data_IF_838718051119
#
_entry.id   IF_838718051119
#
_cell.length_a   1.000
_cell.length_b   1.000
_cell.length_c   1.000
_cell.angle_alpha   90.00
_cell.angle_beta   90.00
_cell.angle_gamma   90.00
#
_symmetry.space_group_name_H-M   'P 1'
#
loop_
_entity.id
_entity.type
_entity.pdbx_description
1 polymer ?
#
# COMPACT_ATOMS: atom_id res chain seq x y z
N UNK A 1 17.51 13.61 -20.63
CA UNK A 1 16.49 13.04 -21.54
C UNK A 1 15.34 13.26 -21.28
N UNK A 2 14.31 12.98 -22.64
CA UNK A 2 13.03 13.26 -22.50
C UNK A 2 12.56 12.29 -21.73
N UNK A 3 11.60 12.50 -20.60
CA UNK A 3 10.64 11.60 -20.05
C UNK A 3 9.85 10.66 -21.00
N UNK A 4 10.14 9.64 -21.36
CA UNK A 4 9.20 8.78 -22.24
C UNK A 4 8.17 8.19 -20.95
N UNK A 5 7.16 8.10 -21.51
CA UNK A 5 5.46 7.77 -20.30
C UNK A 5 5.38 6.72 -20.21
N UNK A 6 6.37 5.50 -20.33
CA UNK A 6 6.59 4.47 -19.89
C UNK A 6 8.04 4.10 -19.24
N UNK A 7 8.94 5.01 -18.99
CA UNK A 7 10.00 5.00 -18.28
C UNK A 7 10.47 5.68 -17.12
N UNK A 8 10.51 5.31 -16.20
CA UNK A 8 11.26 6.64 -15.01
C UNK A 8 11.58 6.08 -13.94
N UNK A 9 12.68 6.96 -13.26
CA UNK A 9 13.02 6.30 -12.40
C UNK A 9 12.18 6.94 -10.94
N UNK A 10 11.86 6.35 -10.17
CA UNK A 10 11.42 6.15 -9.05
C UNK A 10 11.36 6.45 -7.68
N UNK A 11 12.61 7.77 -7.63
CA UNK A 11 13.33 8.46 -6.94
C UNK A 11 12.49 9.63 -6.97
N UNK A 12 12.37 9.97 -5.41
CA UNK A 12 11.45 11.06 -5.02
C UNK A 12 10.50 11.08 -5.03
N UNK A 13 9.50 9.91 -4.61
CA UNK A 13 8.08 9.74 -4.49
C UNK A 13 7.50 9.61 -6.08
N UNK A 14 8.36 9.44 -7.47
CA UNK A 14 7.66 9.58 -8.33
C UNK A 14 6.60 8.06 -8.38
N UNK A 15 5.11 8.13 -9.11
CA UNK A 15 4.85 7.29 -9.88
C UNK A 15 4.48 7.29 -10.91
N UNK A 16 5.53 6.21 -11.82
CA UNK A 16 5.19 6.07 -13.07
C UNK A 16 3.70 4.94 -13.35
N UNK A 17 2.84 5.82 -13.95
CA UNK A 17 1.20 5.19 -14.47
C UNK A 17 1.15 5.84 -15.91
N UNK A 18 1.78 5.47 -16.76
CA UNK A 18 1.51 5.91 -18.46
C UNK A 18 -0.30 6.05 -18.55
N UNK A 19 -0.71 6.90 -19.60
CA UNK A 19 -2.13 7.43 -19.75
C UNK A 19 -2.41 5.84 -20.26
N UNK A 20 -3.76 5.62 -19.51
CA UNK A 20 -4.53 4.16 -19.62
C UNK A 20 -3.99 3.19 -19.66
N UNK A 21 -2.95 2.90 -18.59
CA UNK A 21 -2.42 2.22 -17.70
C UNK A 21 -3.05 1.71 -16.86
N UNK A 22 -3.60 -0.10 -16.29
CA UNK A 22 -4.29 -0.43 -15.38
C UNK A 22 -3.07 -0.81 -14.37
N UNK A 23 -2.11 -0.43 -14.21
CA UNK A 23 -0.52 -0.98 -13.55
C UNK A 23 -0.24 0.96 -12.83
N UNK A 24 -0.05 1.10 -11.77
CA UNK A 24 0.90 1.95 -11.56
C UNK A 24 1.95 1.56 -10.52
N UNK A 25 3.08 2.05 -10.51
CA UNK A 25 4.53 1.61 -9.86
C UNK A 25 4.78 3.18 -9.10
N UNK A 26 5.45 2.81 -7.64
CA UNK A 26 5.60 3.77 -6.80
C UNK A 26 7.03 3.26 -6.11
N UNK A 27 7.99 3.90 -5.86
CA UNK A 27 9.01 3.55 -4.71
C UNK A 27 8.42 4.49 -3.49
N UNK A 28 8.02 4.23 -2.15
CA UNK A 28 7.43 4.60 -1.09
C UNK A 28 8.66 4.65 0.04
N UNK A 29 8.53 4.82 1.28
CA UNK A 29 8.82 4.65 2.49
C UNK A 29 7.81 4.90 3.52
N UNK A 30 8.45 3.81 4.62
CA UNK A 30 7.58 3.63 5.97
C UNK A 30 8.46 4.18 6.66
N UNK A 31 8.50 5.19 7.92
CA UNK A 31 9.29 5.65 9.01
C UNK A 31 8.79 4.05 10.11
N UNK A 32 9.81 3.81 10.75
CA UNK A 32 9.64 2.46 11.59
C UNK A 32 9.27 2.82 12.61
N UNK A 33 8.42 1.51 13.39
CA UNK A 33 7.68 1.43 14.85
C UNK A 33 9.26 1.08 16.01
N UNK A 34 9.29 2.40 16.99
CA UNK A 34 10.22 1.87 18.08
C UNK A 34 10.18 0.67 18.50
N UNK A 35 11.03 0.05 18.97
CA UNK A 35 11.45 -1.32 20.19
C UNK A 35 10.47 -0.98 21.26
N UNK A 36 9.56 -1.69 21.39
CA UNK A 36 8.38 -1.39 22.85
C UNK A 36 6.95 -0.51 22.32
N UNK A 37 7.22 0.31 20.98
CA UNK A 37 6.14 0.84 20.72
C UNK A 37 5.02 0.21 20.05
N UNK A 38 3.62 0.05 19.62
CA UNK A 38 2.52 -0.21 19.07
C UNK A 38 2.58 -0.20 17.47
N UNK A 39 2.86 -1.11 16.51
CA UNK A 39 3.21 -1.03 15.51
C UNK A 39 2.16 0.16 14.78
N UNK A 40 2.52 1.01 13.80
CA UNK A 40 1.39 1.84 13.19
C UNK A 40 1.27 1.22 11.53
N UNK A 41 0.39 1.11 11.41
CA UNK A 41 -0.64 0.31 10.01
C UNK A 41 -0.16 1.51 9.46
N UNK A 42 -0.06 1.38 8.49
CA UNK A 42 0.48 2.11 6.48
C UNK A 42 -0.25 2.28 5.76
N UNK A 43 -1.54 1.30 5.89
CA UNK A 43 -3.03 0.77 5.34
C UNK A 43 -4.07 0.58 6.55
N UNK A 44 -5.03 0.97 6.82
CA UNK A 44 -6.25 0.24 7.41
C UNK A 44 -6.32 -1.35 6.66
N UNK A 45 -7.02 -2.34 8.03
CA UNK A 45 -7.49 -3.50 7.06
C UNK A 45 -8.37 -3.18 6.38
N UNK A 46 -8.36 -4.02 4.96
CA UNK A 46 -8.86 -4.01 3.57
C UNK A 46 -9.13 -5.06 2.87
N UNK A 47 -9.93 -5.23 2.13
CA UNK A 47 -10.12 -5.95 0.95
C UNK A 47 -10.53 -5.11 -0.50
N UNK A 48 -9.62 -5.49 -1.64
CA UNK A 48 -9.86 -4.86 -2.93
C UNK A 48 -10.67 -6.25 -3.39
N UNK A 49 -11.75 -6.27 -3.53
CA UNK A 49 -12.43 -6.75 -4.22
C UNK A 49 -12.06 -7.64 -5.51
N UNK A 50 -11.47 -6.82 -6.48
CA UNK A 50 -10.99 -7.15 -8.05
C UNK A 50 -9.97 -6.31 -8.14
N UNK A 51 -8.88 -5.89 -7.50
CA UNK A 51 -7.39 -5.98 -7.41
C UNK A 51 -6.49 -7.05 -6.87
N UNK A 52 -5.63 -6.62 -7.50
CA UNK A 52 -4.39 -7.59 -6.57
C UNK A 52 -3.06 -6.71 -6.51
N UNK A 53 -2.44 -6.64 -4.97
CA UNK A 53 -1.80 -5.97 -4.80
C UNK A 53 -0.17 -6.22 -4.38
N UNK A 54 1.10 -5.85 -4.75
CA UNK A 54 1.97 -6.09 -4.83
C UNK A 54 3.34 -4.91 -4.29
N UNK A 55 4.44 -6.07 -3.55
CA UNK A 55 5.62 -5.20 -2.79
C UNK A 55 6.68 -5.89 -2.94
N UNK A 56 7.32 -4.71 -3.18
CA UNK A 56 8.50 -5.32 -3.55
C UNK A 56 10.24 -4.67 -2.70
N UNK A 57 10.52 -5.46 -1.41
CA UNK A 57 11.42 -4.72 -0.39
C UNK A 57 12.50 -4.30 -0.92
N UNK A 58 13.00 -3.14 -0.99
CA UNK A 58 14.44 -2.29 -1.82
C UNK A 58 15.08 -2.56 -0.56
N UNK A 59 14.91 -1.95 1.23
CA UNK A 59 15.75 -1.62 2.15
C UNK A 59 14.56 -1.84 3.40
N UNK A 60 15.19 -2.36 4.18
CA UNK A 60 14.50 -2.68 5.70
C UNK A 60 13.49 -3.99 5.65
N UNK A 61 12.48 -4.36 6.54
CA UNK A 61 11.47 -5.05 6.36
C UNK A 61 10.22 -4.56 6.42
N UNK A 62 8.86 -4.85 5.87
CA UNK A 62 7.59 -4.62 6.40
C UNK A 62 7.07 -5.80 6.54
N UNK A 63 6.13 -5.82 7.85
CA UNK A 63 5.35 -6.80 8.61
C UNK A 63 3.85 -6.42 7.45
N UNK A 64 3.40 -7.66 7.20
CA UNK A 64 1.63 -7.86 6.80
C UNK A 64 1.07 -8.62 7.88
N UNK A 65 -0.09 -8.46 7.52
CA UNK A 65 -1.44 -9.31 7.54
C UNK A 65 -2.28 -9.37 6.48
N UNK A 66 -2.68 -10.97 5.97
CA UNK A 66 -2.94 -10.99 5.29
C UNK A 66 -3.57 -12.54 5.51
N UNK A 67 -4.73 -12.40 5.45
CA UNK A 67 -6.00 -13.48 5.61
C UNK A 67 -5.65 -13.03 7.12
N UNK A 68 -5.67 -14.78 7.79
CA UNK A 68 -5.17 -15.37 8.59
C UNK A 68 -3.61 -15.29 9.23
N UNK A 69 -2.76 -14.43 8.46
CA UNK A 69 -1.12 -15.03 8.17
C UNK A 69 -0.42 -13.71 8.84
N UNK A 70 0.25 -13.25 9.70
CA UNK A 70 1.36 -12.57 9.60
C UNK A 70 2.46 -13.00 9.53
N UNK A 71 2.82 -12.06 8.40
CA UNK A 71 4.34 -12.73 7.49
C UNK A 71 5.27 -11.48 7.77
N UNK A 72 6.76 -11.50 7.68
CA UNK A 72 7.64 -10.19 7.75
C UNK A 72 8.05 -10.36 6.28
N UNK A 73 8.45 -9.09 5.81
CA UNK A 73 9.22 -9.19 4.22
C UNK A 73 10.04 -8.52 4.50
N UNK A 74 11.78 -9.18 4.06
CA UNK A 74 12.49 -8.20 3.92
C UNK A 74 13.17 -8.11 3.00
N UNK A 75 13.74 -6.92 2.73
CA UNK A 75 14.82 -6.71 1.44
C UNK A 75 14.82 -7.60 0.88
N UNK A 76 14.98 -7.18 -0.56
CA UNK A 76 15.37 -8.43 -1.36
C UNK A 76 13.71 -9.41 -1.63
N UNK A 77 12.97 -9.44 -1.06
CA UNK A 77 11.88 -10.22 -0.85
C UNK A 77 10.51 -9.52 -1.42
N UNK A 78 9.19 -10.07 -2.08
CA UNK A 78 8.46 -9.84 -2.80
C UNK A 78 7.24 -10.25 -1.66
N UNK A 79 6.02 -9.67 -1.82
CA UNK A 79 4.88 -9.73 -1.77
C UNK A 79 4.00 -9.59 -2.77
N UNK A 80 2.94 -10.22 -2.88
CA UNK A 80 1.56 -10.42 -3.57
C UNK A 80 0.40 -10.67 -2.81
N UNK A 81 -0.46 -9.58 -2.83
CA UNK A 81 -1.96 -9.80 -1.81
C UNK A 81 -2.57 -10.03 -2.92
N UNK A 82 -3.64 -11.54 -3.30
CA UNK A 82 -4.29 -11.14 -4.31
C UNK A 82 -5.91 -11.25 -3.73
N UNK A 83 -6.55 -10.35 -4.73
CA UNK A 83 -7.84 -9.71 -4.70
C UNK A 83 -8.84 -10.40 -3.76
N UNK A 84 -9.81 -10.20 -2.95
CA UNK A 84 -10.49 -10.81 -1.96
C UNK A 84 -10.11 -11.38 -0.52
N UNK A 85 -8.68 -10.90 -0.49
CA UNK A 85 -7.96 -11.11 1.16
C UNK A 85 -7.91 -9.81 1.47
N UNK A 86 -8.62 -10.25 3.16
CA UNK A 86 -8.49 -9.14 3.70
C UNK A 86 -6.77 -8.86 4.32
N UNK A 87 -6.18 -7.48 3.97
CA UNK A 87 -4.69 -7.06 4.65
C UNK A 87 -4.60 -5.95 4.95
N UNK A 88 -3.78 -5.80 5.85
CA UNK A 88 -3.01 -4.45 6.11
C UNK A 88 -1.25 -4.56 6.04
N UNK A 89 -0.67 -3.48 6.54
CA UNK A 89 1.21 -3.76 6.41
C UNK A 89 1.70 -2.50 6.99
N UNK A 90 3.03 -2.86 8.16
CA UNK A 90 3.40 -1.75 8.68
C UNK A 90 4.74 -2.21 8.56
N UNK A 91 5.90 -0.98 8.99
CA UNK A 91 7.29 -1.05 9.65
C UNK A 91 7.55 -1.43 10.66
N UNK A 92 8.08 -3.18 11.00
CA UNK A 92 8.46 -3.75 12.21
C UNK A 92 9.22 -2.95 13.04
N UNK A 93 10.02 -2.54 12.06
CA UNK A 93 11.63 -2.37 12.65
C UNK A 93 11.58 -0.78 13.07
N UNK A 94 12.80 0.08 13.59
CA UNK A 94 13.09 1.36 14.33
C UNK A 94 13.82 2.10 12.74
N UNK A 95 13.69 1.40 11.84
CA UNK A 95 14.63 2.29 10.89
C UNK A 95 13.82 2.28 9.78
N UNK A 96 13.90 3.59 8.60
CA UNK A 96 13.08 3.13 8.07
C UNK A 96 13.15 2.13 6.43
N UNK A 97 11.91 1.75 6.16
CA UNK A 97 11.86 0.64 5.31
C UNK A 97 11.75 1.65 3.79
N UNK A 98 12.11 1.02 2.84
CA UNK A 98 12.10 1.21 1.32
C UNK A 98 11.22 0.41 0.56
N UNK A 99 10.45 0.81 -0.30
CA UNK A 99 9.80 -0.39 -1.12
C UNK A 99 8.97 -0.24 -1.86
N UNK A 100 9.32 -0.78 -3.50
CA UNK A 100 8.46 -0.90 -4.08
C UNK A 100 6.72 -1.65 -4.30
N UNK A 101 5.63 -0.64 -4.59
CA UNK A 101 4.46 -1.12 -4.52
C UNK A 101 4.06 -0.93 -6.04
N UNK A 102 3.63 -1.87 -6.70
CA UNK A 102 2.83 -2.28 -7.55
C UNK A 102 1.45 -2.59 -7.49
N UNK A 103 0.68 -1.77 -8.19
CA UNK A 103 -1.00 -1.50 -7.61
C UNK A 103 -1.82 -1.45 -9.10
N UNK A 104 -2.59 -1.62 -9.16
CA UNK A 104 -3.59 -1.33 -10.15
C UNK A 104 -4.25 0.37 -10.19
N UNK A 105 -4.56 0.80 -11.27
CA UNK A 105 -4.83 2.42 -11.09
C UNK A 105 -6.04 2.31 -10.40
N UNK A 106 -7.09 1.66 -9.96
CA UNK A 106 -8.09 1.77 -9.20
C UNK A 106 -7.62 1.79 -8.01
N UNK A 107 -6.72 1.06 -7.39
CA UNK A 107 -6.08 1.44 -6.23
C UNK A 107 -5.30 2.57 -5.84
N UNK A 108 -4.90 2.89 -6.98
CA UNK A 108 -3.94 4.41 -7.15
C UNK A 108 -5.30 5.25 -7.03
N UNK A 109 -6.05 5.38 -7.39
CA UNK A 109 -7.26 6.20 -7.43
C UNK A 109 -7.88 6.41 -6.22
N UNK A 110 -7.92 5.31 -5.56
CA UNK A 110 -8.60 4.97 -3.97
C UNK A 110 -7.57 5.73 -2.95
N UNK A 111 -6.25 5.32 -3.68
CA UNK A 111 -5.18 6.08 -2.25
C UNK A 111 -4.92 7.39 -2.64
N UNK A 112 -5.43 8.35 -3.94
CA UNK A 112 -5.59 9.45 -4.31
C UNK A 112 -6.57 10.15 -3.31
N UNK A 113 -7.64 9.71 -3.44
CA UNK A 113 -9.24 10.05 -3.25
C UNK A 113 -8.71 10.16 -1.34
N UNK A 114 -8.16 9.32 -0.82
CA UNK A 114 -7.97 9.47 0.65
C UNK A 114 -7.09 10.25 0.87
N UNK A 115 -6.21 10.55 0.19
CA UNK A 115 -4.71 11.97 0.42
C UNK A 115 -5.52 12.90 0.62
N UNK A 116 -6.96 13.29 -0.86
CA UNK A 116 -7.27 15.13 -0.59
C UNK A 116 -8.82 14.76 0.13
N UNK A 117 -9.07 13.47 0.45
CA UNK A 117 -9.94 14.09 1.45
C UNK A 117 -9.87 14.69 2.83
N UNK A 118 -10.47 15.88 3.16
CA UNK A 118 -10.31 16.46 4.49
C UNK A 118 -10.82 15.90 5.86
N UNK A 119 -11.59 15.27 5.56
CA UNK A 119 -12.60 14.27 6.45
C UNK A 119 -12.12 13.01 6.59
N UNK A 120 -11.54 12.32 7.52
CA UNK A 120 -10.81 11.15 7.76
C UNK A 120 -11.53 10.38 8.87
N UNK A 121 -13.12 10.87 8.93
CA UNK A 121 -13.98 9.65 9.94
C UNK A 121 -13.96 8.19 9.26
N UNK A 122 -14.30 7.39 10.36
CA UNK A 122 -14.69 6.12 9.62
C UNK A 122 -15.74 6.14 8.38
N UNK A 123 -16.66 6.72 8.36
CA UNK A 123 -17.99 6.70 7.37
C UNK A 123 -17.42 6.76 6.26
N UNK A 124 -17.08 8.35 5.65
CA UNK A 124 -16.23 8.84 4.56
C UNK A 124 -15.26 7.81 3.98
N UNK A 125 -14.67 7.19 5.00
CA UNK A 125 -13.44 5.84 4.90
C UNK A 125 -14.51 5.05 4.08
N UNK A 126 -14.69 3.89 4.93
CA UNK A 126 -15.97 3.30 4.28
C UNK A 126 -16.66 3.56 2.91
N UNK A 127 -17.27 4.74 2.71
CA UNK A 127 -17.77 5.21 1.34
C UNK A 127 -17.05 5.46 0.50
N UNK A 128 -15.45 5.57 0.17
CA UNK A 128 -14.45 6.25 -0.17
C UNK A 128 -13.84 4.57 -0.74
N UNK A 129 -13.92 3.38 0.26
CA UNK A 129 -13.24 2.00 -0.09
C UNK A 129 -14.38 1.50 -1.15
N UNK A 130 -15.95 1.51 -0.85
CA UNK A 130 -16.70 0.98 -1.60
C UNK A 130 -16.52 1.28 -2.95
N UNK A 131 -16.89 2.76 -3.39
CA UNK A 131 -16.51 3.58 -4.30
C UNK A 131 -15.56 3.15 -5.28
N UNK A 132 -14.56 2.39 -4.55
CA UNK A 132 -13.68 1.89 -5.52
C UNK A 132 -13.21 0.43 -5.72
N UNK A 133 -14.19 -0.32 -5.38
CA UNK A 133 -14.93 -1.82 -5.51
C UNK A 133 -13.43 -2.52 -4.34
N UNK A 134 -13.10 -2.05 -3.07
CA UNK A 134 -13.18 -2.44 -1.78
C UNK A 134 -13.53 -2.27 -0.82
N UNK A 135 -13.42 -2.53 0.49
CA UNK A 135 -14.23 -2.80 1.90
C UNK A 135 -13.45 -2.20 3.14
N UNK A 136 -13.27 -1.66 3.78
CA UNK A 136 -12.79 -1.20 5.15
C UNK A 136 -13.07 -1.65 6.46
N UNK A 137 -12.12 -2.73 6.91
CA UNK A 137 -12.58 -3.47 7.69
C UNK A 137 -12.17 -3.39 9.19
N UNK A 138 -12.73 -3.24 9.91
CA UNK A 138 -12.38 -3.58 11.81
C UNK A 138 -11.46 -4.24 12.17
N UNK A 139 -10.33 -4.23 13.15
CA UNK A 139 -9.49 -5.20 13.27
C UNK A 139 -10.25 -5.12 14.41
N UNK A 140 -10.74 -6.87 14.42
CA UNK A 140 -11.30 -7.46 15.74
C UNK A 140 -10.13 -7.53 16.72
N UNK A 141 -10.74 -7.12 18.09
CA UNK A 141 -9.65 -7.17 18.94
C UNK A 141 -9.46 -9.06 19.18
#
# INVERSE_FOLDING_TARGET
MKQVDFIASLDNGYILQPKNSRLAIAEWTASGTSLGDTPQFIAPLHIHHNDDEAWYILEGALGFKVGDKEIEVNANQAVVVPRGTPHTFWNPKPGTARYIIIMTSRIRSLIDAIHATEQRNLETLKELFIRYESELLELNE
#
